data_IF_816574689048
#
_entry.id   IF_816574689048
#
_cell.length_a   1.000
_cell.length_b   1.000
_cell.length_c   1.000
_cell.angle_alpha   90.00
_cell.angle_beta   90.00
_cell.angle_gamma   90.00
#
_symmetry.space_group_name_H-M   'P 1'
#
loop_
_entity.id
_entity.type
_entity.pdbx_description
1 polymer ?
#
# COMPACT_ATOMS: atom_id res chain seq x y z
N UNK A 1 -6.51 -9.47 28.97
CA UNK A 1 -6.13 -8.18 28.35
C UNK A 1 -5.30 -7.95 28.65
N UNK A 2 -4.00 -8.23 28.67
CA UNK A 2 -2.88 -7.81 28.43
C UNK A 2 -2.20 -6.34 28.26
N UNK A 3 -3.01 -5.37 28.70
CA UNK A 3 -2.33 -3.87 28.69
C UNK A 3 -0.68 -4.03 29.17
N UNK A 4 0.01 -4.32 27.83
CA UNK A 4 1.59 -4.06 27.75
C UNK A 4 1.63 -2.72 28.62
N UNK A 5 2.64 -2.60 29.79
CA UNK A 5 2.87 -1.32 30.08
C UNK A 5 4.31 -1.00 29.44
N UNK A 6 3.99 -0.71 28.20
CA UNK A 6 5.36 -0.02 27.43
C UNK A 6 6.15 1.06 28.70
N UNK A 7 5.33 1.93 29.10
CA UNK A 7 5.79 2.99 29.96
C UNK A 7 6.92 2.50 30.97
N UNK A 8 6.67 1.02 31.73
CA UNK A 8 7.81 0.48 32.59
C UNK A 8 8.73 -0.17 32.01
N UNK A 9 8.86 -0.56 30.61
CA UNK A 9 9.90 -1.23 30.09
C UNK A 9 11.06 -0.61 29.88
N UNK A 10 12.16 -1.20 30.07
CA UNK A 10 14.06 -0.53 30.06
C UNK A 10 13.79 -0.60 28.24
N UNK A 11 14.31 0.87 27.85
CA UNK A 11 14.34 1.61 26.62
C UNK A 11 14.67 0.25 25.32
N UNK A 12 16.20 -0.84 25.79
CA UNK A 12 16.35 -1.96 25.18
C UNK A 12 14.90 -2.38 24.49
N UNK A 13 13.80 -3.20 25.38
CA UNK A 13 12.70 -3.74 25.45
C UNK A 13 11.78 -3.52 24.05
N UNK A 14 11.86 -1.75 24.24
CA UNK A 14 10.90 -1.12 23.03
C UNK A 14 10.55 -1.46 21.85
N UNK A 15 12.24 -1.52 21.29
CA UNK A 15 12.12 -1.83 19.52
C UNK A 15 11.74 -3.31 19.30
N UNK A 16 12.24 -4.55 20.06
CA UNK A 16 11.77 -5.91 20.65
C UNK A 16 9.88 -5.82 20.49
N UNK A 17 9.41 -5.01 21.41
CA UNK A 17 8.54 -5.31 21.47
C UNK A 17 7.38 -4.59 20.64
N UNK A 18 7.96 -3.89 19.55
CA UNK A 18 7.32 -2.84 18.69
C UNK A 18 7.09 -3.99 17.19
N UNK A 19 8.53 -5.17 16.83
CA UNK A 19 8.29 -5.65 16.12
C UNK A 19 7.38 -6.73 16.38
N UNK A 20 7.21 -7.54 17.34
CA UNK A 20 6.13 -8.21 17.55
C UNK A 20 5.11 -7.66 17.47
N UNK A 21 3.83 -6.85 17.58
CA UNK A 21 3.13 -6.28 17.58
C UNK A 21 3.11 -5.76 16.44
N UNK A 22 3.87 -5.50 15.46
CA UNK A 22 3.89 -5.11 13.83
C UNK A 22 3.95 -6.81 13.51
N UNK A 23 4.77 -7.67 13.86
CA UNK A 23 4.05 -8.64 13.35
C UNK A 23 2.53 -9.38 13.30
N UNK A 24 1.96 -9.07 14.58
CA UNK A 24 0.87 -9.40 14.73
C UNK A 24 -0.33 -8.77 14.55
N UNK A 25 -0.14 -7.63 14.08
CA UNK A 25 -1.19 -6.73 13.09
C UNK A 25 -0.69 -6.93 12.01
N UNK A 26 0.52 -6.86 11.03
CA UNK A 26 0.65 -7.59 9.65
C UNK A 26 -0.26 -9.10 9.84
N UNK A 27 0.09 -10.28 10.53
CA UNK A 27 -1.04 -11.20 10.44
C UNK A 27 -2.55 -11.18 10.46
N UNK A 28 -2.44 -10.63 11.16
CA UNK A 28 -3.97 -10.25 11.61
C UNK A 28 -5.07 -9.48 10.42
N UNK A 29 -4.13 -8.37 9.86
CA UNK A 29 -5.24 -8.04 8.97
C UNK A 29 -4.99 -9.28 7.41
N UNK A 30 -3.73 -9.64 7.29
CA UNK A 30 -3.69 -10.61 6.19
C UNK A 30 -4.96 -12.21 6.93
N UNK A 31 -4.81 -12.10 7.72
CA UNK A 31 -6.11 -13.67 8.21
C UNK A 31 -7.47 -12.85 8.04
N UNK A 32 -7.34 -11.58 8.83
CA UNK A 32 -8.85 -11.57 9.15
C UNK A 32 -9.16 -9.95 7.61
N UNK A 33 -8.97 -9.72 7.30
CA UNK A 33 -9.28 -8.69 6.40
C UNK A 33 -9.85 -7.62 7.24
N UNK A 34 -11.10 -7.47 6.46
CA UNK A 34 -12.51 -6.75 6.62
C UNK A 34 -12.62 -7.03 8.82
N UNK A 35 -12.01 -8.47 8.86
CA UNK A 35 -12.57 -8.89 10.56
C UNK A 35 -11.73 -8.71 11.35
N UNK A 36 -10.60 -7.50 10.94
CA UNK A 36 -9.39 -7.40 11.68
C UNK A 36 -9.66 -6.65 13.16
N UNK A 37 -9.98 -7.07 14.64
CA UNK A 37 -10.31 -6.54 15.55
C UNK A 37 -8.78 -6.07 16.61
N UNK A 38 -7.59 -6.64 15.82
CA UNK A 38 -6.90 -6.09 16.28
C UNK A 38 -6.62 -4.55 16.08
N UNK A 39 -6.51 -4.23 15.16
CA UNK A 39 -5.92 -3.16 14.26
C UNK A 39 -6.77 -1.58 14.96
N UNK A 40 -8.03 -1.69 15.47
CA UNK A 40 -8.72 -0.98 16.49
C UNK A 40 -8.87 -1.27 17.50
N UNK A 41 -8.43 -2.23 18.52
CA UNK A 41 -8.17 -1.97 19.18
C UNK A 41 -6.73 -1.33 19.75
N UNK A 42 -5.86 -1.76 19.16
CA UNK A 42 -4.60 -1.18 19.37
C UNK A 42 -4.36 0.45 18.74
N UNK A 43 -4.65 1.02 17.97
CA UNK A 43 -5.44 2.21 17.60
C UNK A 43 -5.55 3.37 18.41
N UNK A 44 -6.44 2.73 19.46
CA UNK A 44 -7.01 3.31 20.55
C UNK A 44 -5.62 4.23 22.05
N UNK A 45 -4.60 3.14 21.48
CA UNK A 45 -3.94 3.61 22.32
C UNK A 45 -1.95 3.86 21.74
N UNK A 46 -2.02 4.17 20.15
CA UNK A 46 -1.05 3.79 19.24
C UNK A 46 -0.48 5.09 19.71
N UNK A 47 -0.97 6.75 19.81
CA UNK A 47 -0.09 7.41 19.60
C UNK A 47 0.58 7.26 21.31
N UNK A 48 -0.16 6.89 22.21
CA UNK A 48 0.72 6.57 23.47
C UNK A 48 1.85 5.73 23.35
N UNK A 49 1.33 4.77 22.91
CA UNK A 49 2.78 3.83 22.44
C UNK A 49 4.03 4.18 21.81
N UNK A 50 3.34 4.76 20.85
CA UNK A 50 4.50 5.52 20.19
C UNK A 50 5.30 6.67 20.66
N UNK A 51 4.57 7.61 21.71
CA UNK A 51 5.48 8.32 22.32
C UNK A 51 6.35 8.14 23.31
N UNK A 52 5.74 6.48 23.95
CA UNK A 52 6.52 6.02 25.14
C UNK A 52 8.21 5.40 24.07
N UNK A 53 7.67 4.99 23.22
CA UNK A 53 8.99 4.18 22.39
C UNK A 53 9.65 5.50 21.82
N UNK A 54 9.28 6.32 21.40
CA UNK A 54 10.25 7.72 21.19
C UNK A 54 11.04 8.33 21.87
N UNK A 55 10.98 8.08 23.38
CA UNK A 55 11.85 8.45 24.30
C UNK A 55 13.16 7.37 24.14
N UNK A 56 13.21 7.28 23.10
CA UNK A 56 15.08 6.48 22.68
C UNK A 56 16.12 7.46 21.90
N UNK A 57 17.10 6.52 21.87
CA UNK A 57 18.27 6.78 21.29
C UNK A 57 17.90 7.04 19.67
N UNK A 58 18.38 8.08 18.69
CA UNK A 58 18.41 8.79 17.45
C UNK A 58 18.06 7.41 16.57
N UNK A 59 18.84 6.86 16.53
CA UNK A 59 19.13 5.05 15.54
C UNK A 59 17.58 4.36 15.80
N UNK A 60 17.03 4.41 17.06
CA UNK A 60 15.91 3.55 17.71
C UNK A 60 14.62 4.08 17.12
N UNK A 61 14.63 5.66 17.37
CA UNK A 61 13.68 6.19 17.21
C UNK A 61 13.32 6.18 15.31
N UNK A 62 14.48 6.18 14.66
CA UNK A 62 14.39 5.98 12.79
C UNK A 62 13.64 4.26 12.59
N UNK A 63 14.18 3.76 13.53
CA UNK A 63 13.56 1.89 13.43
C UNK A 63 11.64 2.53 13.76
N UNK A 64 11.01 3.21 14.50
CA UNK A 64 9.94 3.52 15.11
C UNK A 64 9.12 4.17 13.76
N UNK A 65 9.94 5.27 13.31
CA UNK A 65 9.14 5.86 11.76
C UNK A 65 9.38 4.86 10.86
N UNK A 66 10.22 3.71 10.65
CA UNK A 66 10.00 3.03 9.53
C UNK A 66 9.07 2.13 9.42
N UNK A 67 8.45 1.48 10.77
CA UNK A 67 7.31 0.79 11.17
C UNK A 67 5.91 1.32 10.84
N UNK A 68 6.04 2.71 11.57
CA UNK A 68 4.93 3.47 11.17
C UNK A 68 4.76 3.69 9.46
N UNK A 69 5.90 4.06 8.74
CA UNK A 69 5.94 4.26 7.06
C UNK A 69 4.90 2.70 6.68
N UNK A 70 5.68 1.38 7.18
CA UNK A 70 5.37 0.57 6.54
C UNK A 70 4.08 0.15 6.94
N UNK A 71 3.30 0.33 7.98
CA UNK A 71 2.06 0.24 8.32
C UNK A 71 0.85 1.34 7.82
N UNK A 72 1.20 2.66 6.85
CA UNK A 72 0.89 3.38 6.74
C UNK A 72 0.82 2.67 4.53
N UNK A 73 1.52 2.55 4.09
CA UNK A 73 1.96 1.76 3.27
C UNK A 73 0.60 0.47 3.10
N UNK A 74 1.04 -0.38 4.13
CA UNK A 74 0.27 -1.44 3.81
C UNK A 74 -1.01 -1.04 4.75
N UNK A 75 -1.77 -0.04 4.48
CA UNK A 75 -2.93 0.61 4.95
C UNK A 75 -3.59 -0.22 6.56
N UNK A 76 -1.94 -0.72 7.49
CA UNK A 76 -2.70 -1.44 9.09
C UNK A 76 -3.27 -0.59 9.24
N UNK A 77 -3.36 0.78 9.37
CA UNK A 77 -3.91 1.57 10.29
C UNK A 77 -4.31 2.44 8.73
N UNK A 78 -5.75 3.56 9.30
CA UNK A 78 -6.14 4.48 8.69
C UNK A 78 -5.23 5.22 8.38
N UNK A 79 -5.03 6.40 7.16
CA UNK A 79 -4.14 7.95 7.35
C UNK A 79 -4.55 8.88 8.53
N UNK A 80 -5.53 8.87 9.11
CA UNK A 80 -6.22 9.90 10.40
C UNK A 80 -5.25 9.36 11.46
N UNK A 81 -5.08 8.24 11.36
CA UNK A 81 -4.19 7.26 12.89
C UNK A 81 -2.93 7.86 12.61
N UNK A 82 -2.05 7.55 11.11
CA UNK A 82 -1.31 7.54 11.29
C UNK A 82 -0.50 9.02 10.91
N UNK A 83 -0.75 9.90 10.28
CA UNK A 83 -0.17 11.34 10.09
C UNK A 83 -0.34 12.06 10.81
N UNK A 84 -1.05 12.13 12.27
CA UNK A 84 -0.77 12.79 13.48
C UNK A 84 0.73 11.86 14.22
N UNK A 85 0.89 11.14 14.02
CA UNK A 85 2.05 9.88 14.59
C UNK A 85 3.64 10.58 13.47
N UNK A 86 3.15 10.56 12.68
CA UNK A 86 4.39 10.87 11.79
C UNK A 86 4.11 12.48 11.52
N UNK A 87 3.51 13.27 11.85
CA UNK A 87 3.54 15.04 11.84
C UNK A 87 4.43 15.01 13.09
N UNK A 88 4.04 14.45 14.44
CA UNK A 88 5.02 14.30 15.81
C UNK A 88 6.05 14.06 15.30
N UNK A 89 6.84 13.03 14.79
CA UNK A 89 8.12 12.39 14.91
C UNK A 89 8.87 13.46 13.49
N UNK A 90 8.28 14.12 12.51
CA UNK A 90 8.82 15.26 11.87
C UNK A 90 8.95 16.46 13.27
N UNK A 91 8.28 16.74 14.18
CA UNK A 91 8.23 18.11 14.74
C UNK A 91 9.57 17.48 15.76
N UNK A 92 10.28 16.60 16.04
CA UNK A 92 10.67 16.01 17.24
C UNK A 92 12.35 15.91 16.46
N UNK A 93 12.66 16.23 15.08
CA UNK A 93 13.78 16.45 14.13
C UNK A 93 13.72 15.55 13.28
N UNK A 94 13.12 14.11 13.52
CA UNK A 94 13.12 13.04 12.76
C UNK A 94 12.26 13.04 11.15
N UNK A 95 13.87 12.25 10.37
CA UNK A 95 13.13 12.15 9.02
C UNK A 95 11.81 11.02 9.11
N UNK A 96 11.05 11.55 7.77
CA UNK A 96 9.88 10.74 7.74
C UNK A 96 10.00 9.87 6.50
N UNK A 97 10.44 10.90 5.41
CA UNK A 97 10.56 10.40 4.36
C UNK A 97 10.66 8.62 3.72
N UNK A 98 9.72 7.99 3.53
CA UNK A 98 9.95 6.44 3.36
C UNK A 98 11.37 6.09 2.75
N UNK A 99 11.41 6.49 1.81
CA UNK A 99 13.20 6.27 0.99
C UNK A 99 14.42 6.47 2.09
N UNK A 100 14.42 7.91 2.78
CA UNK A 100 15.66 8.38 3.26
C UNK A 100 15.23 7.28 4.62
N UNK A 101 13.98 7.12 5.41
CA UNK A 101 14.29 6.89 6.89
C UNK A 101 15.01 5.13 6.46
N UNK A 102 14.30 4.40 5.24
CA UNK A 102 14.85 2.97 4.86
C UNK A 102 16.33 3.16 5.03
N UNK A 103 16.58 4.01 3.90
CA UNK A 103 18.27 3.90 3.78
C UNK A 103 19.45 4.59 5.68
N UNK A 104 18.67 5.14 6.28
CA UNK A 104 19.15 5.54 7.48
C UNK A 104 19.00 4.42 8.37
N UNK A 105 18.14 3.29 8.21
CA UNK A 105 17.68 2.17 9.18
C UNK A 105 18.75 1.03 8.60
N UNK A 106 18.48 0.85 7.21
CA UNK A 106 19.02 -0.53 6.24
C UNK A 106 20.49 -0.47 5.79
N UNK A 107 21.00 0.61 5.87
CA UNK A 107 21.97 1.38 4.90
C UNK A 107 21.66 0.72 3.27
N UNK A 108 22.67 -0.21 2.78
CA UNK A 108 23.23 -0.78 1.64
C UNK A 108 21.98 -1.58 1.61
N UNK A 109 21.46 -2.51 2.68
CA UNK A 109 19.83 -3.14 2.54
C UNK A 109 18.66 -2.38 2.53
N UNK A 110 18.71 -1.40 2.17
CA UNK A 110 17.48 -0.56 2.05
C UNK A 110 16.73 -0.95 0.72
N UNK A 111 15.12 -1.31 1.33
CA UNK A 111 14.40 -1.92 0.20
C UNK A 111 13.05 -1.11 -0.02
N UNK A 112 12.90 -0.91 -0.85
CA UNK A 112 11.63 0.41 -1.28
C UNK A 112 10.63 -0.76 -1.73
N UNK A 113 10.81 -1.70 -2.31
CA UNK A 113 9.62 -2.41 -2.60
C UNK A 113 8.65 -2.75 -1.43
N UNK A 114 9.31 -3.23 -0.27
CA UNK A 114 8.70 -3.24 0.89
C UNK A 114 7.32 -1.88 1.06
N UNK A 115 7.40 -1.09 0.43
CA UNK A 115 6.47 -0.11 0.51
C UNK A 115 5.41 0.24 -0.83
N UNK A 116 5.67 -1.02 -1.37
CA UNK A 116 4.92 -1.56 -2.71
C UNK A 116 3.59 -2.21 -1.95
N UNK A 117 2.47 -1.56 -2.17
CA UNK A 117 0.90 -2.08 -1.54
C UNK A 117 1.08 -3.61 -2.59
N UNK A 118 0.92 -4.47 -2.13
CA UNK A 118 0.70 -5.91 -3.09
C UNK A 118 -0.90 -5.90 -3.59
N UNK A 119 -0.76 -4.98 -4.58
CA UNK A 119 -2.47 -5.42 -5.53
C UNK A 119 -2.01 -6.47 -6.34
N UNK A 120 -1.69 -7.77 -5.88
CA UNK A 120 -1.86 -9.41 -6.31
C UNK A 120 -3.02 -10.01 -6.59
N UNK A 121 -4.54 -8.86 -6.32
CA UNK A 121 -5.71 -9.29 -6.59
C UNK A 121 -6.24 -8.59 -7.64
N UNK A 122 -5.65 -8.74 -9.03
CA UNK A 122 -6.48 -8.55 -9.93
C UNK A 122 -6.32 -8.42 -11.52
N UNK A 123 -6.95 -9.39 -12.35
CA UNK A 123 -6.34 -9.71 -13.51
C UNK A 123 -6.07 -11.62 -13.50
N UNK A 124 -6.84 -12.30 -13.80
CA UNK A 124 -6.84 -13.79 -14.16
C UNK A 124 -8.21 -14.50 -14.32
N UNK A 125 -8.80 -13.87 -16.23
CA UNK A 125 -10.35 -14.77 -15.91
C UNK A 125 -10.96 -14.66 -17.18
N UNK A 126 -10.63 -14.46 -18.12
CA UNK A 126 -10.94 -14.39 -19.46
C UNK A 126 -9.94 -13.67 -20.68
N UNK A 127 -8.89 -14.43 -20.92
CA UNK A 127 -7.99 -14.14 -22.55
C UNK A 127 -8.80 -15.42 -23.43
N UNK A 128 -9.41 -15.85 -24.42
CA UNK A 128 -10.02 -16.66 -25.10
C UNK A 128 -8.72 -16.17 -26.59
N UNK A 129 -7.16 -16.71 -26.30
CA UNK A 129 -6.13 -16.51 -27.53
C UNK A 129 -6.95 -16.79 -28.75
N UNK A 130 -6.25 -15.84 -29.46
CA UNK A 130 -6.31 -15.61 -31.48
C UNK A 130 -5.22 -16.90 -32.15
N UNK A 131 -5.79 -17.11 -33.38
CA UNK A 131 -4.27 -17.20 -34.51
C UNK A 131 -4.66 -18.99 -34.24
N UNK A 132 -4.70 -19.48 -35.49
CA UNK A 132 -4.24 -19.30 -37.34
C UNK A 132 -5.23 -19.36 -38.35
N UNK A 133 -4.71 -19.29 -40.01
CA UNK A 133 -5.43 -19.28 -40.88
C UNK A 133 -5.52 -21.27 -41.59
N UNK A 134 -5.64 -20.98 -42.63
CA UNK A 134 -6.02 -20.21 -43.71
C UNK A 134 -7.50 -21.17 -44.99
N UNK A 135 -7.87 -20.48 -46.07
CA UNK A 135 -8.41 -21.37 -46.98
C UNK A 135 -8.56 -20.23 -48.24
N UNK A 136 -7.45 -19.92 -49.51
CA UNK A 136 -8.16 -19.22 -50.41
C UNK A 136 -9.05 -19.82 -51.92
N UNK A 137 -10.46 -19.40 -52.14
CA UNK A 137 -10.40 -19.87 -53.60
C UNK A 137 -11.36 -18.62 -54.16
N UNK A 138 -11.43 -18.25 -55.24
CA UNK A 138 -12.17 -17.95 -56.52
C UNK A 138 -13.54 -17.11 -56.52
N UNK A 139 -13.32 -16.39 -57.52
CA UNK A 139 -14.15 -15.37 -58.39
C UNK A 139 -15.95 -16.03 -58.76
N UNK A 140 -16.82 -15.03 -58.40
CA UNK A 140 -17.56 -14.67 -59.65
C UNK A 140 -18.82 -13.70 -59.20
N UNK A 141 -18.82 -12.81 -60.48
CA UNK A 141 -20.17 -11.82 -60.11
C UNK A 141 -21.66 -11.76 -59.97
N UNK A 142 -22.55 -11.39 -59.58
CA UNK A 142 -24.13 -11.06 -60.26
C UNK A 142 -24.15 -9.83 -59.68
N UNK A 143 -25.03 -9.27 -60.82
CA UNK A 143 -25.64 -7.91 -60.98
C UNK A 143 -26.93 -7.49 -60.71
N UNK A 144 -27.18 -6.38 -60.70
CA UNK A 144 -28.49 -5.51 -60.42
C UNK A 144 -28.54 -5.37 -58.87
N UNK A 145 -29.08 -4.66 -58.20
CA UNK A 145 -29.60 -3.06 -59.31
C UNK A 145 -29.34 -1.58 -58.41
N UNK A 146 -29.77 -0.76 -59.33
CA UNK A 146 -30.01 0.40 -59.03
C UNK A 146 -31.11 1.00 -58.10
N UNK A 147 -30.62 2.30 -58.36
CA UNK A 147 -31.46 3.61 -57.36
C UNK A 147 -30.79 3.95 -55.95
N UNK A 148 -30.94 5.01 -54.85
CA UNK A 148 -31.09 6.39 -55.62
C UNK A 148 -29.85 7.50 -55.23
N UNK A 149 -29.64 7.89 -56.30
CA UNK A 149 -29.04 9.37 -56.34
C UNK A 149 -29.52 10.35 -54.69
N UNK A 150 -28.70 11.44 -54.45
CA UNK A 150 -28.85 12.77 -54.31
C UNK A 150 -27.59 13.01 -53.13
N UNK A 151 -26.61 13.62 -53.02
CA UNK A 151 -25.86 15.35 -53.47
C UNK A 151 -26.15 16.01 -52.00
N UNK A 152 -25.37 15.97 -51.17
CA UNK A 152 -24.61 17.25 -51.12
C UNK A 152 -25.11 18.34 -51.15
N UNK A 153 -24.33 19.02 -50.00
CA UNK A 153 -23.62 20.33 -49.81
C UNK A 153 -23.65 20.82 -48.35
N UNK A 154 -22.41 21.25 -47.86
CA UNK A 154 -22.17 22.02 -46.69
C UNK A 154 -22.62 23.89 -47.29
N UNK A 155 -22.47 24.09 -45.89
CA UNK A 155 -22.16 25.62 -45.87
C UNK A 155 -23.18 26.93 -45.75
N UNK A 156 -23.10 27.99 -44.94
CA UNK A 156 -23.32 29.22 -44.82
C UNK A 156 -25.05 29.32 -44.67
N UNK A 157 -25.58 30.25 -44.07
CA UNK A 157 -24.52 31.39 -42.85
C UNK A 157 -25.98 31.30 -41.47
#
# INVERSE_FOLDING_TARGET
MVDIEVAKCRQEFKIPALYVMDSILRQAKKQYKHKDVFAPRFSVNLSTTINNVLDCDPTDRLKVVRVVNLWQAHQIFADEVIEPILNKCQASGLDVEPAKVERLVKGEKADMQLYQQSNLFNTSGNSIKSETAPTSKILTPHIGNINSVNVSASGQS
#
